data_IF_149853609701
#
_entry.id   IF_149853609701
#
_cell.length_a   1.000
_cell.length_b   1.000
_cell.length_c   1.000
_cell.angle_alpha   90.00
_cell.angle_beta   90.00
_cell.angle_gamma   90.00
#
_symmetry.space_group_name_H-M   'P 1'
#
loop_
_entity.id
_entity.type
_entity.pdbx_description
1 polymer ?
#
# COMPACT_ATOMS: atom_id res chain seq x y z
N UNK A 1 26.54 8.10 39.39
CA UNK A 1 25.29 7.67 38.19
C UNK A 1 25.80 7.61 37.02
N UNK A 2 26.33 6.18 36.10
CA UNK A 2 26.51 6.72 34.60
C UNK A 2 25.27 6.69 33.91
N UNK A 3 25.54 7.82 33.62
CA UNK A 3 24.67 8.09 32.53
C UNK A 3 24.60 6.68 31.12
N UNK A 4 23.21 6.63 31.23
CA UNK A 4 22.99 5.33 29.96
C UNK A 4 22.83 5.89 28.93
N UNK A 5 24.07 5.59 28.13
CA UNK A 5 24.03 6.24 26.36
C UNK A 5 23.04 5.50 25.68
N UNK A 6 22.26 6.84 25.73
CA UNK A 6 21.43 6.30 24.32
C UNK A 6 22.17 5.57 23.45
N UNK A 7 21.55 4.63 23.11
CA UNK A 7 22.25 3.99 21.94
C UNK A 7 21.61 4.58 20.78
N UNK A 8 22.98 5.28 20.17
CA UNK A 8 22.15 5.91 18.70
C UNK A 8 21.93 4.76 18.13
N UNK A 9 20.09 5.55 17.47
CA UNK A 9 19.26 5.08 16.12
C UNK A 9 20.23 4.32 15.27
N UNK A 10 20.15 3.26 14.73
CA UNK A 10 20.65 2.98 13.18
C UNK A 10 20.31 3.04 11.88
N UNK A 11 20.40 3.60 10.70
CA UNK A 11 19.85 3.62 9.77
C UNK A 11 18.40 2.26 9.31
N UNK A 12 19.09 1.04 9.98
CA UNK A 12 18.49 -0.11 9.95
C UNK A 12 17.55 -0.22 11.54
N UNK A 13 17.89 0.46 12.24
CA UNK A 13 16.42 0.34 13.13
C UNK A 13 15.15 1.60 12.33
N UNK A 14 15.16 1.74 11.14
CA UNK A 14 13.94 2.32 10.61
C UNK A 14 13.35 1.71 9.38
N UNK A 15 11.68 2.06 9.20
CA UNK A 15 11.43 1.23 8.53
C UNK A 15 11.59 1.73 6.83
N UNK A 16 12.36 0.72 5.63
CA UNK A 16 12.79 0.87 4.81
C UNK A 16 12.11 1.15 3.79
N UNK A 17 12.06 2.45 2.53
CA UNK A 17 11.12 2.61 1.97
C UNK A 17 12.25 3.04 0.56
N UNK A 18 12.13 2.01 -0.24
CA UNK A 18 12.63 2.22 -1.55
C UNK A 18 12.03 2.44 -2.84
N UNK A 19 12.68 3.30 -3.87
CA UNK A 19 13.92 3.76 -3.79
C UNK A 19 13.70 4.75 -2.66
N UNK A 20 15.21 4.64 -2.14
CA UNK A 20 15.85 6.23 -1.23
C UNK A 20 16.01 7.57 -2.04
N UNK A 21 15.20 7.86 -2.69
CA UNK A 21 15.01 8.87 -3.82
C UNK A 21 15.21 10.45 -2.94
N UNK A 22 14.63 11.44 -3.51
CA UNK A 22 14.60 12.88 -2.55
C UNK A 22 12.50 12.90 -1.80
N UNK A 23 11.95 12.73 -3.08
CA UNK A 23 10.27 12.32 -2.66
C UNK A 23 10.29 11.18 -1.10
N UNK A 24 10.75 10.07 -1.90
CA UNK A 24 10.76 9.02 -0.11
C UNK A 24 11.59 9.42 1.19
N UNK A 25 12.89 10.25 1.15
CA UNK A 25 13.72 10.90 2.12
C UNK A 25 12.43 12.49 2.08
N UNK A 26 11.36 12.68 2.12
CA UNK A 26 10.20 13.63 2.60
C UNK A 26 9.46 12.89 2.97
N UNK A 27 9.02 11.95 2.24
CA UNK A 27 7.71 11.12 3.04
C UNK A 27 8.13 10.82 4.40
N UNK A 28 9.93 9.86 4.32
CA UNK A 28 9.63 10.04 5.84
C UNK A 28 10.12 10.66 6.32
N UNK A 29 10.71 12.45 6.74
CA UNK A 29 10.56 12.92 7.26
C UNK A 29 9.18 13.82 7.78
N UNK A 30 8.32 13.50 7.00
CA UNK A 30 6.82 13.55 7.28
C UNK A 30 6.24 12.27 8.71
N UNK A 31 6.46 11.02 7.78
CA UNK A 31 5.25 10.33 8.52
C UNK A 31 6.54 9.00 9.45
N UNK A 32 7.79 9.61 9.58
CA UNK A 32 8.63 8.76 10.55
C UNK A 32 9.83 9.46 10.89
N UNK A 33 10.20 10.54 11.16
CA UNK A 33 11.00 11.27 11.28
C UNK A 33 12.14 10.72 12.17
N UNK A 34 13.90 11.30 11.92
CA UNK A 34 14.21 10.12 12.34
C UNK A 34 15.05 10.83 13.61
N UNK A 35 14.73 12.39 13.59
CA UNK A 35 15.15 13.18 14.73
C UNK A 35 13.90 13.03 16.04
N UNK A 36 12.74 12.37 15.79
CA UNK A 36 11.99 12.20 17.00
C UNK A 36 12.04 11.76 18.00
N UNK A 37 11.99 12.42 18.94
CA UNK A 37 11.37 11.72 20.88
C UNK A 37 10.37 12.00 20.94
N UNK A 38 10.01 11.02 21.04
CA UNK A 38 8.68 10.14 21.94
C UNK A 38 8.35 11.16 23.44
N UNK A 39 7.24 11.51 23.26
CA UNK A 39 6.76 12.73 24.52
C UNK A 39 7.01 12.25 25.65
N UNK A 40 7.29 13.04 27.32
CA UNK A 40 7.22 11.92 28.06
C UNK A 40 5.53 12.12 28.19
N UNK A 41 5.16 10.90 28.98
CA UNK A 41 3.64 10.74 29.08
C UNK A 41 3.05 11.75 30.48
N UNK A 42 1.84 12.65 30.13
CA UNK A 42 1.73 12.90 30.81
C UNK A 42 0.08 12.88 31.65
N UNK A 43 -0.51 12.51 33.35
CA UNK A 43 -1.37 11.87 33.40
C UNK A 43 -2.17 11.01 32.84
N UNK A 44 -3.54 11.32 32.55
CA UNK A 44 -4.15 10.48 32.13
C UNK A 44 -4.98 10.73 30.39
N UNK A 45 -4.53 9.90 29.70
CA UNK A 45 -5.19 10.49 28.41
C UNK A 45 -7.15 9.74 28.05
N UNK A 46 -7.74 10.79 27.33
CA UNK A 46 -8.74 10.30 26.94
C UNK A 46 -8.71 9.36 26.07
N UNK A 47 -8.07 9.01 25.46
CA UNK A 47 -8.14 8.48 24.02
C UNK A 47 -6.52 7.96 23.90
N UNK A 48 -6.22 6.63 23.85
CA UNK A 48 -5.04 6.02 23.14
C UNK A 48 -5.68 5.24 21.93
N UNK A 49 -4.61 5.84 20.80
CA UNK A 49 -4.82 5.53 19.56
C UNK A 49 -3.75 4.33 19.23
N UNK A 50 -4.10 3.07 19.08
CA UNK A 50 -2.87 1.93 18.56
C UNK A 50 -3.01 1.90 16.77
N UNK A 51 -1.88 2.67 16.21
CA UNK A 51 -1.90 2.09 14.55
C UNK A 51 -2.39 3.93 14.55
N UNK A 52 -1.36 4.88 13.49
CA UNK A 52 -1.62 5.81 12.85
C UNK A 52 -1.87 5.53 11.42
N UNK A 53 -2.74 4.68 10.85
CA UNK A 53 -4.00 4.46 9.58
C UNK A 53 -4.47 5.32 9.48
N UNK A 54 -5.32 5.47 8.51
CA UNK A 54 -7.07 5.99 7.96
C UNK A 54 -7.61 6.32 9.02
N UNK A 55 -7.57 4.93 9.70
CA UNK A 55 -9.19 5.15 11.22
C UNK A 55 -8.42 5.61 12.62
N UNK A 56 -7.19 5.30 12.60
CA UNK A 56 -6.13 5.75 13.93
C UNK A 56 -6.06 7.41 13.73
N UNK A 57 -5.80 7.96 12.54
CA UNK A 57 -6.00 9.06 12.27
C UNK A 57 -6.81 10.52 12.21
N UNK A 58 -8.10 9.91 12.13
CA UNK A 58 -9.49 10.05 12.15
C UNK A 58 -9.92 10.11 13.51
N UNK A 59 -9.55 9.14 14.07
CA UNK A 59 -9.98 8.96 15.97
C UNK A 59 -9.13 9.84 16.56
N UNK A 60 -7.78 10.29 16.32
CA UNK A 60 -6.87 11.35 17.12
C UNK A 60 -7.70 12.19 16.70
N UNK A 61 -7.22 12.88 15.54
CA UNK A 61 -8.07 14.14 15.24
C UNK A 61 -9.05 14.55 15.99
N UNK A 62 -10.51 13.50 15.40
CA UNK A 62 -11.72 14.03 15.93
C UNK A 62 -11.54 14.04 17.87
N UNK A 63 -10.84 12.98 18.49
CA UNK A 63 -11.05 13.40 20.01
C UNK A 63 -10.02 14.81 20.34
N UNK A 64 -9.07 14.70 19.33
CA UNK A 64 -8.39 15.88 20.05
C UNK A 64 -9.58 17.23 19.59
N UNK A 65 -10.33 17.01 18.78
CA UNK A 65 -10.99 18.43 17.84
C UNK A 65 -12.33 18.34 19.31
N UNK A 66 -12.44 17.55 19.78
CA UNK A 66 -13.58 17.54 20.77
C UNK A 66 -12.88 18.35 22.48
N UNK A 67 -11.34 18.32 22.43
CA UNK A 67 -10.87 18.73 23.63
C UNK A 67 -10.36 17.29 24.64
N UNK A 68 -10.41 16.08 23.57
CA UNK A 68 -9.74 15.18 24.52
C UNK A 68 -8.46 15.06 24.75
N UNK A 69 -7.66 14.64 25.03
CA UNK A 69 -6.40 14.49 25.76
C UNK A 69 -6.09 13.51 24.54
N UNK A 70 -5.42 12.86 24.15
CA UNK A 70 -5.05 11.81 23.02
C UNK A 70 -3.54 11.75 22.82
N UNK A 71 -3.05 10.19 23.33
CA UNK A 71 -1.91 9.11 22.44
C UNK A 71 -2.05 8.66 21.37
N UNK A 72 -1.25 9.22 20.30
CA UNK A 72 -1.56 8.29 19.00
C UNK A 72 -0.09 7.49 18.82
N UNK A 73 -0.10 6.26 18.29
CA UNK A 73 1.26 5.00 18.51
C UNK A 73 1.16 4.60 17.35
N UNK A 74 2.63 4.76 16.91
CA UNK A 74 2.50 3.94 15.22
C UNK A 74 3.84 3.36 15.32
N UNK A 75 3.95 1.98 15.08
CA UNK A 75 5.25 1.53 15.27
C UNK A 75 6.02 1.24 13.57
N UNK A 76 4.91 1.77 12.46
CA UNK A 76 6.04 1.95 11.56
C UNK A 76 5.76 3.42 10.48
N UNK A 77 4.92 3.82 9.61
CA UNK A 77 4.81 4.28 8.71
C UNK A 77 3.44 5.75 9.18
N UNK A 78 3.07 6.41 9.62
CA UNK A 78 1.46 7.14 9.55
C UNK A 78 1.28 7.59 8.31
N UNK A 79 -0.05 7.64 8.26
CA UNK A 79 -0.90 7.61 7.25
C UNK A 79 -1.32 5.97 7.06
N UNK A 80 -0.63 4.52 7.40
CA UNK A 80 -0.60 3.35 7.31
C UNK A 80 -0.75 3.36 5.77
N UNK A 81 -1.18 2.26 5.33
CA UNK A 81 -1.14 1.38 4.33
C UNK A 81 -1.81 2.28 3.12
N UNK A 82 -2.96 3.40 3.06
CA UNK A 82 -3.79 4.33 2.60
C UNK A 82 -2.50 5.00 2.17
N UNK A 83 -1.91 6.03 2.98
CA UNK A 83 -0.78 6.79 2.19
C UNK A 83 0.37 6.11 1.59
N UNK A 84 0.65 5.04 2.30
CA UNK A 84 2.44 4.74 1.90
C UNK A 84 2.66 3.38 0.93
N UNK A 85 1.44 2.98 0.75
CA UNK A 85 1.29 1.14 0.07
C UNK A 85 0.24 0.84 -0.63
N UNK A 86 -1.12 1.80 -0.26
CA UNK A 86 -2.37 1.37 -0.67
C UNK A 86 -2.53 2.75 -1.77
N UNK A 87 -3.88 3.48 -1.54
CA UNK A 87 -4.64 4.61 -1.91
C UNK A 87 -3.97 5.34 -2.66
N UNK A 88 -3.40 6.07 -2.24
CA UNK A 88 -2.41 6.92 -2.75
C UNK A 88 -1.26 6.47 -3.84
N UNK A 89 -0.74 5.32 -3.57
CA UNK A 89 0.05 5.13 -4.93
C UNK A 89 -0.44 4.49 -6.05
N UNK A 90 -1.63 3.79 -5.67
CA UNK A 90 -2.42 2.76 -6.73
C UNK A 90 -3.01 3.90 -7.36
N UNK A 91 -3.86 5.12 -7.04
CA UNK A 91 -4.13 5.97 -7.83
C UNK A 91 -3.39 6.90 -8.55
N UNK A 92 -2.09 7.14 -8.18
CA UNK A 92 -1.40 7.66 -9.30
C UNK A 92 -1.26 7.24 -10.41
N UNK A 93 -0.70 5.78 -10.40
CA UNK A 93 -0.96 4.51 -11.27
C UNK A 93 -1.77 4.70 -12.18
N UNK A 94 -2.71 4.47 -11.28
CA UNK A 94 -4.41 3.83 -12.25
C UNK A 94 -4.63 5.44 -13.33
N UNK A 95 -4.29 6.72 -12.77
CA UNK A 95 -4.32 7.70 -13.34
C UNK A 95 -3.98 8.23 -14.49
N UNK A 96 -2.58 7.78 -14.30
CA UNK A 96 -1.15 7.55 -15.33
C UNK A 96 -1.90 7.07 -16.64
N UNK A 97 -2.19 4.91 -16.13
CA UNK A 97 -2.62 4.23 -16.62
C UNK A 97 -3.92 4.81 -17.47
N UNK A 98 -4.82 5.37 -16.84
CA UNK A 98 -5.89 5.93 -17.90
C UNK A 98 -5.12 7.26 -18.74
N UNK A 99 -4.34 8.07 -18.48
CA UNK A 99 -3.89 8.73 -19.65
C UNK A 99 -3.41 8.08 -21.04
N UNK A 100 -2.80 6.58 -20.50
CA UNK A 100 -1.79 5.96 -21.86
C UNK A 100 -3.29 5.37 -22.35
N UNK A 101 -4.43 4.68 -21.74
CA UNK A 101 -5.38 4.67 -22.48
C UNK A 101 -5.91 5.25 -23.52
N UNK A 102 -6.11 6.76 -22.71
CA UNK A 102 -6.52 7.93 -23.68
C UNK A 102 -6.13 8.21 -24.82
N UNK A 103 -4.55 8.02 -24.99
CA UNK A 103 -3.97 8.30 -25.88
C UNK A 103 -4.32 6.91 -27.16
N UNK A 104 -4.32 5.97 -26.54
CA UNK A 104 -4.58 4.73 -27.79
C UNK A 104 -5.99 4.69 -28.34
N UNK A 105 -6.75 5.77 -27.61
CA UNK A 105 -8.64 5.59 -27.66
C UNK A 105 -8.68 6.74 -28.54
N UNK A 106 -7.34 7.80 -29.13
CA UNK A 106 -7.62 9.39 -29.16
C UNK A 106 -7.97 9.15 -30.55
N UNK A 107 -8.12 8.08 -31.34
CA UNK A 107 -8.57 8.52 -32.82
C UNK A 107 -9.83 8.17 -32.88
N UNK A 108 -10.68 7.25 -31.99
CA UNK A 108 -11.82 7.43 -32.13
C UNK A 108 -12.67 8.48 -32.01
N UNK A 109 -11.60 9.79 -31.15
CA UNK A 109 -12.09 11.26 -31.35
C UNK A 109 -11.78 12.03 -32.65
N UNK A 110 -11.05 11.76 -33.80
CA UNK A 110 -10.70 12.06 -34.52
C UNK A 110 -9.43 13.31 -34.48
N UNK A 111 -8.71 12.61 -33.37
CA UNK A 111 -7.20 13.16 -32.75
C UNK A 111 -6.32 12.73 -33.34
N UNK A 112 -5.42 12.22 -33.82
CA UNK A 112 -4.11 11.85 -34.85
C UNK A 112 -3.12 11.97 -33.58
N UNK A 113 -2.85 10.46 -33.08
CA UNK A 113 -1.46 10.46 -32.52
C UNK A 113 -0.36 10.38 -33.12
N UNK A 114 1.08 10.95 -32.95
CA UNK A 114 1.88 10.46 -33.64
C UNK A 114 2.59 8.93 -33.81
N UNK A 115 3.39 8.63 -34.53
CA UNK A 115 3.99 7.16 -34.22
C UNK A 115 5.22 7.60 -32.91
N UNK A 116 5.61 6.00 -32.96
CA UNK A 116 6.36 6.70 -31.42
C UNK A 116 6.49 7.09 -30.26
N UNK A 117 4.89 7.34 -29.53
CA UNK A 117 5.01 7.33 -28.66
C UNK A 117 5.37 6.13 -27.36
N UNK A 118 6.27 6.44 -26.58
CA UNK A 118 6.76 6.25 -25.39
C UNK A 118 6.10 6.10 -24.42
N UNK A 119 6.34 4.82 -23.34
CA UNK A 119 5.66 5.21 -21.98
C UNK A 119 6.79 4.81 -21.21
N UNK A 120 7.10 5.98 -20.21
CA UNK A 120 8.64 6.08 -19.59
C UNK A 120 7.69 5.44 -18.29
N UNK A 121 8.21 4.81 -17.90
CA UNK A 121 7.62 3.61 -16.50
C UNK A 121 8.05 4.35 -15.35
N UNK A 122 9.57 4.96 -15.10
CA UNK A 122 10.21 5.22 -14.29
C UNK A 122 9.98 6.93 -14.50
N UNK A 123 9.67 7.69 -15.37
CA UNK A 123 8.77 8.50 -14.65
C UNK A 123 7.45 8.76 -14.17
N UNK A 124 6.68 7.76 -14.79
CA UNK A 124 5.69 7.37 -13.86
C UNK A 124 5.47 6.87 -12.43
N UNK A 125 6.42 6.10 -12.27
CA UNK A 125 7.25 6.20 -10.46
C UNK A 125 7.00 7.09 -9.67
N UNK A 126 8.09 7.82 -10.39
CA UNK A 126 8.80 9.06 -9.93
C UNK A 126 7.49 10.33 -9.78
N UNK A 127 6.91 10.25 -10.10
CA UNK A 127 5.33 10.80 -10.25
C UNK A 127 4.55 10.22 -9.33
N UNK A 128 4.43 9.30 -8.93
CA UNK A 128 3.71 8.77 -7.76
C UNK A 128 4.34 8.77 -6.53
N UNK A 129 5.81 8.78 -6.92
CA UNK A 129 5.93 8.99 -5.33
C UNK A 129 6.02 10.46 -4.80
N UNK A 130 6.11 10.92 -5.86
CA UNK A 130 5.99 13.24 -5.68
C UNK A 130 5.11 13.42 -5.39
N UNK A 131 3.97 12.85 -5.63
CA UNK A 131 2.32 12.34 -5.13
C UNK A 131 2.21 12.41 -3.39
N UNK A 132 3.35 10.91 -3.57
CA UNK A 132 2.75 10.31 -2.22
C UNK A 132 3.62 11.20 -0.96
N UNK A 133 4.26 11.91 -1.21
CA UNK A 133 5.39 13.06 -0.13
C UNK A 133 4.96 14.60 -0.10
N UNK A 134 4.10 14.66 -1.23
CA UNK A 134 3.17 15.49 -1.24
C UNK A 134 2.03 15.64 -0.31
N UNK A 135 1.82 14.28 -0.33
CA UNK A 135 0.13 14.47 0.43
C UNK A 135 0.47 13.37 2.04
N UNK A 136 2.14 13.56 1.94
CA UNK A 136 2.69 13.02 3.61
C UNK A 136 2.06 13.81 4.87
N UNK A 137 2.23 15.25 4.38
CA UNK A 137 2.40 16.31 4.96
C UNK A 137 1.02 15.89 6.21
N UNK A 138 0.30 15.74 5.43
CA UNK A 138 -1.19 15.98 5.79
C UNK A 138 -1.43 14.69 7.25
N UNK A 139 -0.48 13.54 6.89
CA UNK A 139 -0.20 12.46 7.78
C UNK A 139 0.31 12.65 8.82
N UNK A 140 1.25 13.75 8.74
CA UNK A 140 2.81 13.90 9.32
C UNK A 140 2.76 14.11 11.12
N UNK A 141 3.38 13.65 11.60
CA UNK A 141 4.02 13.68 13.17
C UNK A 141 3.95 15.13 13.77
N UNK A 142 4.37 15.48 13.02
CA UNK A 142 4.68 16.96 13.32
C UNK A 142 3.12 17.70 13.36
N UNK A 143 2.06 17.43 12.17
CA UNK A 143 0.84 18.17 11.91
C UNK A 143 -0.10 17.37 13.32
N UNK A 144 0.16 16.30 13.85
CA UNK A 144 -0.33 15.63 14.54
C UNK A 144 -0.16 16.10 15.88
N UNK A 145 0.74 16.25 16.42
CA UNK A 145 1.55 16.84 17.15
C UNK A 145 0.90 18.15 17.68
N UNK A 146 0.70 19.18 16.50
CA UNK A 146 0.22 20.50 16.49
C UNK A 146 -0.94 20.75 16.31
N UNK A 147 -2.36 19.68 16.21
CA UNK A 147 -3.50 18.90 16.77
C UNK A 147 -3.18 19.07 18.55
N UNK A 148 -2.33 19.56 19.24
CA UNK A 148 -2.84 18.52 20.44
C UNK A 148 -2.65 17.11 21.05
N UNK A 149 -2.13 16.45 19.79
CA UNK A 149 -1.87 14.72 20.23
C UNK A 149 -0.28 14.50 20.73
N UNK A 150 0.05 14.18 21.68
CA UNK A 150 1.25 13.02 21.69
C UNK A 150 1.22 11.86 21.23
N UNK A 151 2.10 11.91 19.89
CA UNK A 151 2.60 11.31 18.82
C UNK A 151 4.02 10.45 19.55
N UNK A 152 3.74 8.97 19.37
CA UNK A 152 4.69 7.89 19.68
C UNK A 152 4.89 7.29 18.45
N UNK A 153 6.14 7.15 18.22
CA UNK A 153 6.75 5.65 17.33
C UNK A 153 7.03 5.01 18.13
N UNK A 154 6.85 3.62 17.89
CA UNK A 154 7.42 2.40 18.13
C UNK A 154 5.81 1.64 18.67
N UNK A 155 6.31 -0.06 18.85
CA UNK A 155 5.36 -0.70 18.93
C UNK A 155 4.83 -0.66 21.03
N UNK A 156 3.17 -0.66 20.67
CA UNK A 156 2.88 -0.60 21.87
C UNK A 156 2.14 -1.35 22.39
N UNK A 157 2.01 -2.33 23.93
CA UNK A 157 1.76 -3.37 24.63
C UNK A 157 0.61 -3.01 25.32
N UNK A 158 -0.07 -3.47 25.48
CA UNK A 158 -1.37 -3.46 26.33
C UNK A 158 -0.60 -4.65 28.04
N UNK A 159 -0.84 -3.87 28.71
CA UNK A 159 -0.43 -4.46 30.13
C UNK A 159 -1.56 -4.66 31.11
N UNK A 160 -2.30 -3.70 31.23
CA UNK A 160 -3.27 -3.68 31.89
C UNK A 160 -4.58 -3.05 31.11
N UNK A 161 -6.21 -3.20 31.48
CA UNK A 161 -7.08 -2.73 30.99
C UNK A 161 -7.17 -1.42 30.83
N UNK A 162 -6.18 -0.64 31.51
CA UNK A 162 -6.33 0.88 31.51
C UNK A 162 -4.91 1.62 30.70
N UNK A 163 -4.27 0.58 30.73
CA UNK A 163 -2.39 0.92 30.41
C UNK A 163 -1.90 0.14 29.28
N UNK A 164 -1.05 0.79 28.55
CA UNK A 164 -0.22 0.68 27.40
C UNK A 164 1.23 0.84 27.55
N UNK A 165 1.92 -0.10 27.16
CA UNK A 165 3.58 0.46 27.28
C UNK A 165 4.11 0.43 26.07
N UNK A 166 5.26 1.54 25.76
CA UNK A 166 5.59 1.58 24.41
C UNK A 166 7.10 2.56 24.58
N UNK A 167 8.10 1.50 24.51
CA UNK A 167 9.77 2.24 25.24
C UNK A 167 9.61 2.16 26.12
N UNK A 168 9.52 1.94 27.32
CA UNK A 168 9.61 1.97 28.85
C UNK A 168 8.88 2.92 29.09
N UNK A 169 7.71 3.68 28.71
CA UNK A 169 6.84 4.43 28.62
C UNK A 169 5.45 4.26 29.24
N UNK A 170 4.98 4.43 30.13
CA UNK A 170 3.13 4.09 30.37
C UNK A 170 2.49 4.95 30.51
N UNK A 171 1.57 4.75 29.37
CA UNK A 171 0.22 5.52 29.25
C UNK A 171 -0.86 5.14 30.00
N UNK A 172 -1.15 5.95 30.87
CA UNK A 172 -2.84 5.63 31.06
C UNK A 172 -3.81 6.15 30.46
N UNK A 173 -5.04 5.66 30.21
CA UNK A 173 -5.97 6.23 29.25
C UNK A 173 -7.23 5.39 29.87
N UNK A 174 -8.52 6.46 29.86
CA UNK A 174 -10.05 6.14 29.42
C UNK A 174 -10.54 5.19 28.64
N UNK A 175 -9.77 5.09 27.37
CA UNK A 175 -10.26 4.57 26.46
C UNK A 175 -9.44 4.13 25.53
N UNK A 176 -9.18 3.02 24.33
CA UNK A 176 -8.37 2.83 23.82
C UNK A 176 -8.95 2.19 22.31
N UNK A 177 -8.37 2.82 21.48
CA UNK A 177 -8.94 2.48 19.76
C UNK A 177 -7.77 1.70 19.30
N UNK A 178 -7.97 0.46 18.79
CA UNK A 178 -7.42 -0.29 18.38
C UNK A 178 -7.77 -0.15 16.71
N UNK A 179 -6.47 0.14 16.41
CA UNK A 179 -6.37 0.73 14.58
C UNK A 179 -5.22 0.31 13.77
N UNK A 180 -5.06 -1.20 13.83
CA UNK A 180 -3.62 -1.71 13.80
C UNK A 180 -3.60 -2.17 12.22
N UNK A 181 -4.52 -2.30 11.65
CA UNK A 181 -4.75 -2.32 10.04
C UNK A 181 -5.00 -3.75 9.75
N UNK A 182 -4.37 -3.93 8.52
CA UNK A 182 -3.92 -5.39 8.20
C UNK A 182 -2.41 -5.44 7.17
N UNK A 183 -1.53 -7.10 6.87
CA UNK A 183 -1.07 -6.98 6.31
C UNK A 183 -1.73 -7.81 5.05
N UNK A 184 -0.77 -7.77 4.50
CA UNK A 184 -0.63 -9.11 3.19
C UNK A 184 -1.16 -10.05 3.72
N UNK A 185 -1.87 -11.51 3.13
CA UNK A 185 -1.71 -12.68 3.51
C UNK A 185 -0.63 -13.43 2.47
N UNK A 186 0.46 -14.19 2.74
CA UNK A 186 1.11 -14.92 2.72
C UNK A 186 0.37 -16.43 2.56
N UNK A 187 0.22 -16.65 0.52
CA UNK A 187 -0.61 -17.72 0.23
C UNK A 187 0.14 -19.09 0.58
N UNK A 188 -0.55 -20.21 0.77
CA UNK A 188 -0.02 -21.23 1.26
C UNK A 188 0.70 -22.03 -0.34
N UNK A 189 1.52 -21.33 -1.52
CA UNK A 189 0.77 -21.87 -2.69
C UNK A 189 2.62 -22.56 -2.94
N UNK A 190 2.62 -23.54 -3.35
CA UNK A 190 3.77 -24.42 -3.72
C UNK A 190 5.22 -23.43 -4.32
N UNK A 191 6.26 -23.13 -4.08
CA UNK A 191 7.02 -22.49 -4.89
C UNK A 191 7.05 -20.89 -4.88
N UNK A 192 5.77 -20.75 -4.19
CA UNK A 192 5.99 -19.09 -4.30
C UNK A 192 6.51 -18.32 -3.58
N UNK A 193 7.22 -18.52 -2.05
CA UNK A 193 7.94 -18.33 -1.72
C UNK A 193 9.61 -18.13 -1.98
N UNK A 194 9.72 -19.04 -2.74
CA UNK A 194 11.39 -19.33 -3.50
C UNK A 194 11.43 -18.72 -4.40
N UNK A 195 10.15 -18.25 -5.42
CA UNK A 195 10.81 -17.64 -6.73
C UNK A 195 10.74 -16.21 -6.22
N UNK A 196 10.28 -15.64 -5.44
CA UNK A 196 10.16 -14.34 -4.77
C UNK A 196 8.68 -13.41 -5.52
N UNK A 197 7.95 -12.81 -4.54
CA UNK A 197 6.90 -12.08 -4.95
C UNK A 197 7.05 -10.87 -4.85
N UNK A 198 5.94 -9.64 -5.51
CA UNK A 198 5.53 -8.78 -4.77
C UNK A 198 4.33 -8.38 -4.43
N UNK A 199 3.70 -7.66 -3.13
CA UNK A 199 2.78 -7.45 -2.37
C UNK A 199 2.41 -5.84 -2.28
N UNK A 200 1.56 -5.37 -1.95
CA UNK A 200 1.11 -3.86 -1.97
C UNK A 200 1.99 -3.37 -1.12
N UNK A 201 2.87 -3.57 -0.33
CA UNK A 201 4.17 -2.94 0.31
C UNK A 201 5.27 -2.98 -0.77
N UNK A 202 5.59 -3.63 -1.62
CA UNK A 202 6.91 -3.79 -2.53
C UNK A 202 6.11 -3.35 -4.09
N UNK A 203 5.47 -3.58 -4.42
CA UNK A 203 5.19 -2.89 -5.93
C UNK A 203 5.45 -1.89 -6.41
N UNK A 204 4.68 -0.69 -5.35
CA UNK A 204 5.55 0.47 -5.72
C UNK A 204 6.78 0.90 -4.87
N UNK A 205 8.03 0.33 -4.99
CA UNK A 205 9.05 0.12 -5.00
C UNK A 205 9.77 -0.07 -6.66
N UNK A 206 8.57 -0.52 -7.65
CA UNK A 206 9.09 -0.87 -8.93
C UNK A 206 9.99 0.51 -9.64
N UNK A 207 11.42 0.69 -10.35
CA UNK A 207 11.73 1.57 -10.98
C UNK A 207 11.66 0.73 -12.20
N UNK A 208 11.34 -0.30 -12.90
CA UNK A 208 11.63 -0.75 -13.84
C UNK A 208 10.15 -1.42 -14.62
N UNK A 209 9.64 -1.20 -15.05
CA UNK A 209 8.19 -1.79 -16.17
C UNK A 209 8.98 -3.28 -15.90
N UNK A 210 8.00 -4.35 -15.68
CA UNK A 210 8.09 -5.97 -15.79
C UNK A 210 7.81 -5.98 -16.80
N UNK A 211 8.10 -6.69 -17.85
CA UNK A 211 7.82 -7.12 -19.29
C UNK A 211 6.78 -8.26 -19.03
N UNK A 212 7.00 -8.92 -17.99
CA UNK A 212 5.43 -10.15 -17.85
C UNK A 212 5.58 -9.96 -16.86
N UNK A 213 3.70 -9.69 -16.26
CA UNK A 213 3.42 -10.00 -14.41
C UNK A 213 2.37 -10.90 -14.58
N UNK A 214 2.00 -11.61 -13.39
CA UNK A 214 1.22 -12.93 -12.93
C UNK A 214 0.96 -11.92 -11.62
N UNK A 215 -0.04 -11.53 -11.66
CA UNK A 215 -0.98 -11.13 -10.40
C UNK A 215 -1.97 -12.44 -10.15
N UNK A 216 -1.62 -12.61 -8.96
CA UNK A 216 -2.27 -13.46 -7.98
C UNK A 216 -3.59 -13.09 -7.10
N UNK A 217 -4.95 -13.53 -7.37
CA UNK A 217 -6.18 -12.75 -7.13
C UNK A 217 -6.88 -11.78 -7.75
N UNK A 218 -8.33 -11.66 -8.31
CA UNK A 218 -9.22 -10.36 -8.70
C UNK A 218 -9.82 -9.95 -7.67
N UNK A 219 -9.64 -9.71 -6.55
CA UNK A 219 -10.39 -8.67 -5.85
C UNK A 219 -9.66 -6.91 -6.22
N UNK A 220 -10.34 -5.86 -5.90
CA UNK A 220 -10.02 -4.69 -6.21
C UNK A 220 -8.67 -4.32 -6.28
N UNK A 221 -7.91 -4.87 -5.58
CA UNK A 221 -6.26 -4.52 -5.40
C UNK A 221 -5.42 -4.82 -6.74
N UNK A 222 -6.21 -6.28 -7.12
CA UNK A 222 -5.88 -7.44 -7.86
C UNK A 222 -5.97 -6.51 -9.45
N UNK A 223 -7.21 -6.37 -9.76
CA UNK A 223 -7.35 -5.75 -11.01
C UNK A 223 -6.67 -4.41 -11.34
N UNK A 224 -6.83 -3.15 -10.19
CA UNK A 224 -6.30 -1.87 -10.28
C UNK A 224 -5.30 -2.11 -10.89
N UNK A 225 -3.76 -3.25 -10.56
CA UNK A 225 -2.77 -3.31 -10.98
C UNK A 225 -2.79 -3.77 -12.10
N UNK A 226 -3.29 -4.76 -12.18
CA UNK A 226 -3.24 -5.62 -13.78
C UNK A 226 -3.74 -4.87 -14.64
N UNK A 227 -4.84 -3.80 -14.83
CA UNK A 227 -5.13 -3.25 -15.57
C UNK A 227 -3.91 -2.06 -15.91
N UNK A 228 -3.66 -1.49 -14.62
CA UNK A 228 -3.05 -0.43 -14.96
C UNK A 228 -1.68 -1.20 -15.75
N UNK A 229 -0.69 -2.26 -14.99
CA UNK A 229 0.35 -2.71 -15.68
C UNK A 229 0.16 -2.96 -16.85
N UNK A 230 -1.07 -3.72 -17.65
CA UNK A 230 -1.27 -3.39 -18.55
C UNK A 230 -1.05 -2.64 -20.06
N UNK A 231 -2.06 -1.56 -19.05
CA UNK A 231 -1.64 -0.46 -19.97
C UNK A 231 -0.52 0.55 -20.59
N UNK A 232 0.40 -0.04 -19.37
CA UNK A 232 1.79 0.23 -19.41
C UNK A 232 2.56 -0.27 -20.26
N UNK A 233 2.14 -1.76 -20.82
CA UNK A 233 2.69 -2.56 -21.81
C UNK A 233 3.24 -3.77 -21.77
N UNK A 234 2.84 -4.04 -20.08
CA UNK A 234 3.19 -5.50 -19.37
C UNK A 234 2.43 -6.72 -20.23
N UNK A 235 2.74 -7.70 -20.44
CA UNK A 235 1.80 -8.54 -20.70
C UNK A 235 1.84 -9.53 -19.24
N UNK A 236 -0.01 -9.18 -19.37
CA UNK A 236 -0.34 -9.51 -17.63
C UNK A 236 -1.54 -10.60 -17.91
N UNK A 237 -1.19 -11.48 -16.70
CA UNK A 237 -1.97 -12.67 -16.56
C UNK A 237 -2.46 -12.75 -15.06
N UNK A 238 -4.12 -12.54 -15.15
CA UNK A 238 -4.78 -12.14 -13.50
C UNK A 238 -4.94 -13.48 -13.24
N UNK A 239 -4.79 -14.05 -12.37
CA UNK A 239 -5.70 -15.57 -11.65
C UNK A 239 -6.07 -15.41 -10.73
N UNK A 240 -7.06 -16.27 -10.88
CA UNK A 240 -8.52 -16.13 -9.49
C UNK A 240 -8.88 -17.35 -9.71
N UNK A 241 -8.95 -18.22 -8.23
CA UNK A 241 -9.71 -19.29 -7.54
C UNK A 241 -10.71 -19.34 -7.74
N UNK A 242 -11.88 -18.35 -7.93
CA UNK A 242 -13.07 -18.07 -8.09
C UNK A 242 -13.29 -17.78 -9.11
N UNK A 243 -15.07 -17.74 -9.68
CA UNK A 243 -15.73 -17.29 -10.64
C UNK A 243 -15.47 -15.77 -11.23
N UNK A 244 -14.86 -15.31 -12.27
CA UNK A 244 -14.25 -14.45 -12.93
C UNK A 244 -13.70 -13.37 -12.01
N UNK A 245 -13.62 -11.76 -12.09
CA UNK A 245 -13.03 -10.77 -11.24
C UNK A 245 -14.12 -10.13 -10.01
N UNK A 246 -13.44 -9.68 -9.02
CA UNK A 246 -14.66 -9.35 -8.06
C UNK A 246 -15.56 -9.58 -7.71
N UNK A 247 -15.56 -11.04 -6.71
CA UNK A 247 -16.53 -12.31 -6.72
C UNK A 247 -16.92 -11.99 -5.51
N UNK A 248 -17.06 -10.55 -4.28
CA UNK A 248 -18.15 -10.26 -4.11
C UNK A 248 -18.72 -9.53 -4.50
N UNK A 249 -18.52 -8.62 -5.45
CA UNK A 249 -19.31 -7.41 -6.08
C UNK A 249 -20.34 -8.20 -7.25
N UNK A 250 -21.54 -7.55 -7.79
CA UNK A 250 -22.54 -7.58 -8.50
C UNK A 250 -21.86 -8.16 -9.67
N UNK A 251 -22.46 -9.01 -10.32
CA UNK A 251 -21.85 -9.91 -11.28
C UNK A 251 -22.19 -8.71 -12.43
N UNK A 252 -23.25 -8.55 -12.61
CA UNK A 252 -23.08 -7.46 -14.00
C UNK A 252 -22.22 -6.20 -14.32
N UNK A 253 -21.96 -5.92 -12.99
CA UNK A 253 -21.18 -4.52 -12.58
C UNK A 253 -19.24 -5.09 -12.62
N UNK A 254 -19.00 -6.25 -12.10
CA UNK A 254 -17.85 -7.17 -12.25
C UNK A 254 -17.57 -7.35 -13.95
N UNK A 255 -18.81 -7.76 -14.65
CA UNK A 255 -18.45 -8.15 -16.29
C UNK A 255 -18.17 -6.94 -16.77
N UNK A 256 -18.84 -5.64 -16.93
CA UNK A 256 -18.15 -4.32 -17.21
C UNK A 256 -16.76 -4.08 -17.43
N UNK A 257 -16.60 -4.56 -16.05
CA UNK A 257 -14.81 -4.03 -15.61
C UNK A 257 -13.93 -5.41 -16.19
N UNK A 258 -14.65 -6.40 -16.00
CA UNK A 258 -13.50 -7.46 -16.90
C UNK A 258 -13.51 -7.11 -18.13
N UNK A 259 -14.30 -6.96 -19.06
CA UNK A 259 -14.72 -6.38 -20.43
C UNK A 259 -13.51 -5.73 -20.89
N UNK A 260 -13.73 -4.85 -20.34
CA UNK A 260 -12.41 -3.76 -20.07
C UNK A 260 -11.27 -4.15 -20.18
N UNK A 261 -10.84 -4.87 -18.68
CA UNK A 261 -9.62 -5.02 -18.57
C UNK A 261 -9.17 -5.89 -19.75
N UNK A 262 -9.82 -6.76 -20.36
CA UNK A 262 -9.58 -7.70 -21.52
C UNK A 262 -9.23 -7.03 -22.80
N UNK A 263 -9.81 -5.69 -22.89
CA UNK A 263 -9.47 -4.94 -24.34
C UNK A 263 -8.09 -4.06 -23.67
N UNK A 264 -8.07 -3.97 -22.36
CA UNK A 264 -6.82 -3.58 -22.15
C UNK A 264 -5.39 -4.54 -22.00
N UNK A 265 -5.66 -5.66 -22.52
CA UNK A 265 -4.68 -6.55 -22.61
C UNK A 265 -4.45 -7.91 -21.77
N UNK A 266 -5.50 -7.46 -20.39
CA UNK A 266 -5.49 -8.24 -19.20
C UNK A 266 -5.92 -9.51 -19.64
N UNK A 267 -5.22 -10.77 -18.89
CA UNK A 267 -5.33 -12.32 -19.75
C UNK A 267 -5.92 -12.92 -18.30
N UNK A 268 -7.30 -12.89 -18.47
CA UNK A 268 -7.91 -13.85 -17.04
C UNK A 268 -7.59 -15.23 -17.37
N UNK A 269 -7.36 -15.56 -15.85
CA UNK A 269 -7.54 -17.34 -15.45
C UNK A 269 -8.57 -17.33 -14.30
N UNK A 270 -9.85 -17.52 -14.35
CA UNK A 270 -10.28 -17.91 -13.77
C UNK A 270 -11.06 -19.37 -13.12
N UNK A 271 -11.56 -19.38 -11.77
CA UNK A 271 -11.63 -20.99 -11.76
C UNK A 271 -10.48 -21.97 -10.65
N UNK A 272 -9.10 -21.25 -10.60
CA UNK A 272 -7.74 -21.65 -10.77
C UNK A 272 -7.55 -22.45 -9.88
N UNK A 273 -7.40 -23.47 -9.88
CA UNK A 273 -7.32 -24.93 -8.47
C UNK A 273 -5.73 -25.59 -9.22
N UNK A 274 -4.97 -26.09 -8.11
CA UNK A 274 -3.84 -26.40 -7.97
C UNK A 274 -2.72 -25.33 -8.48
N UNK A 275 -2.60 -24.17 -7.88
CA UNK A 275 -1.80 -23.42 -8.75
C UNK A 275 -0.41 -23.57 -8.11
N UNK A 276 0.50 -23.34 -8.21
CA UNK A 276 1.71 -24.02 -8.44
C UNK A 276 2.86 -22.59 -8.99
N UNK A 277 3.91 -22.54 -8.42
CA UNK A 277 4.90 -21.17 -8.98
C UNK A 277 6.33 -21.94 -9.23
N UNK A 278 6.76 -21.61 -9.99
CA UNK A 278 8.21 -22.44 -10.40
C UNK A 278 9.08 -21.62 -10.74
N UNK A 279 10.29 -21.44 -10.30
CA UNK A 279 11.47 -20.50 -11.25
C UNK A 279 12.35 -21.80 -11.97
N UNK A 280 12.64 -20.75 -12.72
CA UNK A 280 12.76 -21.66 -13.82
C UNK A 280 14.20 -21.07 -14.67
N UNK A 281 14.66 -21.24 -15.44
CA UNK A 281 16.44 -20.22 -15.90
C UNK A 281 15.46 -19.51 -16.95
N UNK A 282 14.25 -19.60 -17.20
CA UNK A 282 13.48 -18.83 -18.36
C UNK A 282 13.04 -17.78 -17.81
N UNK A 283 12.85 -17.69 -15.96
CA UNK A 283 12.13 -16.98 -15.68
C UNK A 283 10.86 -17.66 -14.44
N UNK A 284 9.54 -17.05 -14.28
CA UNK A 284 8.78 -17.45 -12.99
C UNK A 284 7.88 -18.29 -14.02
N UNK A 285 7.61 -19.47 -13.55
CA UNK A 285 6.20 -19.99 -14.81
C UNK A 285 5.12 -20.27 -13.37
N UNK A 286 3.68 -19.82 -13.78
CA UNK A 286 2.50 -20.42 -13.09
C UNK A 286 1.92 -21.38 -13.66
N UNK A 287 1.64 -22.25 -12.49
CA UNK A 287 1.12 -23.90 -13.16
C UNK A 287 -0.40 -23.76 -12.80
N UNK A 288 -1.40 -23.44 -13.48
CA UNK A 288 -2.39 -23.73 -12.87
C UNK A 288 -3.56 -24.14 -13.73
N UNK A 289 -4.47 -25.12 -13.33
CA UNK A 289 -5.72 -25.76 -13.67
C UNK A 289 -6.29 -24.75 -13.58
N UNK A 290 -7.05 -24.18 -14.70
CA UNK A 290 -8.14 -22.87 -15.42
C UNK A 290 -8.31 -23.32 -16.61
N UNK A 291 -9.57 -22.17 -16.95
CA UNK A 291 -10.52 -21.75 -17.78
C UNK A 291 -9.99 -20.60 -18.01
N UNK A 292 -10.21 -20.26 -19.29
CA UNK A 292 -10.73 -18.33 -19.77
C UNK A 292 -12.30 -17.85 -19.57
N UNK A 293 -11.93 -16.97 -19.40
CA UNK A 293 -13.71 -16.15 -19.52
C UNK A 293 -14.40 -16.85 -20.69
N UNK A 294 -14.13 -16.92 -21.58
CA UNK A 294 -15.09 -18.03 -22.46
C UNK A 294 -15.33 -19.47 -22.27
N UNK A 295 -16.37 -19.99 -21.54
CA UNK A 295 -16.89 -20.80 -20.89
C UNK A 295 -16.44 -22.49 -22.14
N UNK A 296 -16.30 -22.14 -22.91
CA UNK A 296 -16.86 -23.05 -24.12
C UNK A 296 -15.15 -23.94 -24.86
N UNK A 297 -14.52 -23.74 -23.84
CA UNK A 297 -12.77 -24.22 -24.48
C UNK A 297 -12.44 -25.20 -23.12
#
# INVERSE_FOLDING_TARGET
MPIQANSLKTPDDFPQVQPYDEYNQNLMENVHPFDWDNPEPEGRYNMVVVGAGTAGLVTAAGTAGLGGKVALIERELMGGDCLNVGCVPSKALIRAARAVAHVKEAGQFGVRVPDGVSIDFPAIMERMRRLRAGISKHDSVRRFQGLGIDVFQGSAEFTAADTVEIDGKTLKFARACIATGTRPLELPIPGLAEAGYLTNETVFSLTELPRRLGVIGAGPIGCELAQSFARFGSDVILIESMHGILPNEDRRAAGIVENIMEQDGVKLRCCGKNLEVRKQNDGIHLVVDSHGTNYDE
#
